data_IF_981711324302
#
_entry.id   IF_981711324302
#
_cell.length_a   1.000
_cell.length_b   1.000
_cell.length_c   1.000
_cell.angle_alpha   90.00
_cell.angle_beta   90.00
_cell.angle_gamma   90.00
#
_symmetry.space_group_name_H-M   'P 1'
#
loop_
_entity.id
_entity.type
_entity.pdbx_description
1 polymer ?
#
# COMPACT_ATOMS: atom_id res chain seq x y z
N UNK A 1 -75.67 -0.23 75.68
CA UNK A 1 -75.81 0.04 74.52
C UNK A 1 -74.56 -0.45 72.95
N UNK A 2 -75.12 -1.93 72.48
CA UNK A 2 -74.17 -2.55 72.00
C UNK A 2 -73.17 -2.00 71.02
N UNK A 3 -72.32 -2.04 70.66
CA UNK A 3 -71.06 -1.52 68.97
C UNK A 3 -70.73 -3.00 68.44
N UNK A 4 -71.34 -3.16 67.47
CA UNK A 4 -70.92 -4.44 66.70
C UNK A 4 -69.56 -4.11 65.69
N UNK A 5 -68.87 -5.04 66.15
CA UNK A 5 -66.81 -5.05 65.42
C UNK A 5 -67.65 -5.59 64.33
N UNK A 6 -67.23 -5.26 63.14
CA UNK A 6 -67.04 -6.03 61.97
C UNK A 6 -65.71 -6.02 61.92
N UNK A 7 -65.45 -7.61 61.58
CA UNK A 7 -63.85 -7.75 61.08
C UNK A 7 -63.60 -8.41 59.80
N UNK A 8 -63.25 -7.01 59.28
CA UNK A 8 -62.29 -7.28 57.83
C UNK A 8 -61.58 -8.57 57.62
N UNK A 9 -61.27 -9.29 57.08
CA UNK A 9 -60.21 -10.05 56.83
C UNK A 9 -59.43 -9.77 55.30
N UNK A 10 -58.47 -9.14 55.16
CA UNK A 10 -57.95 -8.89 54.60
C UNK A 10 -57.08 -10.74 53.80
N UNK A 11 -57.28 -10.64 52.27
CA UNK A 11 -57.24 -11.87 51.71
C UNK A 11 -55.81 -11.27 50.76
N UNK A 12 -54.47 -11.99 51.09
CA UNK A 12 -53.38 -11.86 50.93
C UNK A 12 -53.26 -12.66 49.45
N UNK A 13 -53.14 -11.97 48.73
CA UNK A 13 -53.00 -12.64 47.00
C UNK A 13 -51.03 -12.59 46.73
N UNK A 14 -50.80 -13.68 46.86
CA UNK A 14 -49.74 -14.17 46.49
C UNK A 14 -48.86 -14.16 45.38
N UNK A 15 -48.41 -12.92 44.46
CA UNK A 15 -48.18 -13.09 43.34
C UNK A 15 -46.84 -13.51 43.34
N UNK A 16 -46.75 -15.25 42.58
CA UNK A 16 -45.40 -15.88 42.47
C UNK A 16 -44.58 -15.14 40.82
N UNK A 17 -43.76 -14.19 40.88
CA UNK A 17 -43.37 -14.18 39.66
C UNK A 17 -42.18 -15.71 39.31
N UNK A 18 -43.03 -15.56 38.36
CA UNK A 18 -41.69 -17.01 37.63
C UNK A 18 -40.95 -16.19 36.66
N UNK A 19 -39.63 -16.19 37.32
CA UNK A 19 -38.54 -15.43 36.45
C UNK A 19 -38.01 -16.78 35.02
N UNK A 20 -38.55 -16.11 33.86
CA UNK A 20 -37.95 -16.93 32.75
C UNK A 20 -36.69 -16.37 32.59
N UNK A 21 -35.86 -17.33 32.85
CA UNK A 21 -34.24 -17.28 32.57
C UNK A 21 -34.38 -17.29 31.22
N UNK A 22 -34.15 -16.72 30.32
CA UNK A 22 -33.79 -16.62 29.01
C UNK A 22 -32.20 -17.03 28.71
N UNK A 23 -32.02 -18.07 27.65
CA UNK A 23 -30.78 -18.45 27.40
C UNK A 23 -29.61 -17.30 26.92
N UNK A 24 -28.32 -17.56 27.23
CA UNK A 24 -27.62 -16.82 27.25
C UNK A 24 -27.36 -16.72 25.18
N UNK A 25 -27.38 -15.30 25.05
CA UNK A 25 -26.89 -15.04 23.08
C UNK A 25 -25.30 -15.61 23.27
N UNK A 26 -24.98 -16.78 22.95
CA UNK A 26 -23.68 -16.70 22.23
C UNK A 26 -23.34 -15.83 21.20
N UNK A 27 -22.72 -14.67 21.09
CA UNK A 27 -22.47 -13.63 20.38
C UNK A 27 -21.01 -14.66 19.62
N UNK A 28 -21.53 -15.23 18.86
CA UNK A 28 -20.41 -15.96 18.09
C UNK A 28 -19.53 -15.24 17.53
N UNK A 29 -18.22 -15.21 18.05
CA UNK A 29 -17.03 -14.39 17.82
C UNK A 29 -17.12 -14.59 16.31
N UNK A 30 -17.74 -13.53 15.19
CA UNK A 30 -17.35 -13.24 13.75
C UNK A 30 -15.95 -12.96 13.17
N UNK A 31 -15.22 -14.84 13.28
CA UNK A 31 -14.36 -14.62 12.56
C UNK A 31 -14.01 -13.84 11.75
N UNK A 32 -12.81 -12.89 11.49
CA UNK A 32 -13.19 -11.63 10.32
C UNK A 32 -12.49 -12.66 9.47
N UNK A 33 -12.83 -12.59 8.01
CA UNK A 33 -12.82 -13.03 7.38
C UNK A 33 -10.91 -13.20 6.60
N UNK A 34 -10.12 -14.51 6.70
CA UNK A 34 -8.92 -13.97 6.16
C UNK A 34 -8.58 -13.28 5.21
N UNK A 35 -7.68 -11.83 5.78
CA UNK A 35 -6.60 -11.71 4.61
C UNK A 35 -6.93 -12.12 3.06
N UNK A 36 -7.05 -10.90 2.21
CA UNK A 36 -6.90 -11.59 0.84
C UNK A 36 -5.44 -11.93 0.40
N UNK A 37 -5.10 -12.83 0.04
CA UNK A 37 -3.74 -13.09 -0.60
C UNK A 37 -2.91 -11.77 -1.36
N UNK A 38 -1.61 -11.51 -0.80
CA UNK A 38 -1.08 -10.98 -1.38
C UNK A 38 -0.65 -10.95 -3.10
N UNK A 39 -0.91 -12.25 -3.40
CA UNK A 39 -0.68 -12.18 -5.14
C UNK A 39 -2.16 -12.57 -5.65
N UNK A 40 -3.47 -12.28 -5.03
CA UNK A 40 -4.58 -11.85 -5.46
C UNK A 40 -4.95 -10.92 -6.46
N UNK A 41 -5.15 -10.11 -7.34
CA UNK A 41 -5.58 -9.57 -8.23
C UNK A 41 -6.75 -9.10 -7.29
N UNK A 42 -7.00 -7.59 -7.21
CA UNK A 42 -8.33 -7.04 -6.55
C UNK A 42 -8.89 -5.74 -6.89
N UNK A 43 -9.85 -5.33 -7.63
CA UNK A 43 -10.12 -4.00 -7.82
C UNK A 43 -9.59 -3.05 -6.99
N UNK A 44 -9.15 -1.62 -7.28
CA UNK A 44 -8.55 -0.75 -6.30
C UNK A 44 -9.67 -0.19 -5.76
N UNK A 45 -9.42 0.20 -4.30
CA UNK A 45 -10.35 1.02 -3.69
C UNK A 45 -11.23 2.61 -4.44
N UNK A 46 -10.49 3.13 -4.99
CA UNK A 46 -10.52 3.97 -6.13
C UNK A 46 -10.39 4.00 -7.73
N UNK A 47 -10.92 3.65 -8.09
CA UNK A 47 -11.62 2.95 -9.80
C UNK A 47 -11.24 4.11 -10.34
N UNK A 48 -12.49 5.31 -9.84
CA UNK A 48 -12.27 6.62 -10.81
C UNK A 48 -10.66 6.88 -11.37
N UNK A 49 -9.89 7.03 -10.20
CA UNK A 49 -8.19 7.06 -10.56
C UNK A 49 -7.35 5.80 -10.93
N UNK A 50 -8.03 4.78 -11.43
CA UNK A 50 -7.57 3.83 -12.04
C UNK A 50 -8.20 4.52 -13.76
N UNK A 51 -9.21 4.68 -13.83
CA UNK A 51 -9.58 5.10 -15.11
C UNK A 51 -9.01 5.95 -15.51
N UNK A 52 -8.72 6.66 -14.95
CA UNK A 52 -7.87 8.41 -15.38
C UNK A 52 -6.47 7.67 -15.51
N UNK A 53 -5.82 6.84 -15.18
CA UNK A 53 -5.01 6.25 -15.48
C UNK A 53 -4.84 5.50 -17.03
N UNK A 54 -5.67 4.80 -17.10
CA UNK A 54 -6.35 3.85 -18.47
C UNK A 54 -6.32 4.95 -19.51
N UNK A 55 -7.00 6.10 -19.47
CA UNK A 55 -6.86 7.80 -19.92
C UNK A 55 -5.91 8.13 -20.29
N UNK A 56 -4.93 8.55 -19.20
CA UNK A 56 -3.63 8.77 -19.63
C UNK A 56 -2.57 8.08 -20.28
N UNK A 57 -2.73 6.18 -20.17
CA UNK A 57 -2.40 5.30 -21.10
C UNK A 57 -2.86 5.48 -22.37
N UNK A 58 -3.79 5.34 -23.06
CA UNK A 58 -4.60 5.74 -23.96
C UNK A 58 -3.82 7.09 -25.26
N UNK A 59 -4.15 7.80 -24.28
CA UNK A 59 -2.99 8.91 -24.92
C UNK A 59 -1.72 8.68 -25.46
N UNK A 60 -0.76 7.51 -24.72
CA UNK A 60 0.42 7.20 -25.25
C UNK A 60 1.08 9.16 -24.97
N UNK A 61 2.88 8.60 -25.07
CA UNK A 61 3.95 9.63 -24.73
C UNK A 61 4.22 8.92 -23.67
N UNK A 62 4.78 7.94 -23.45
CA UNK A 62 4.76 7.46 -22.44
C UNK A 62 6.66 6.82 -22.12
N UNK A 63 7.61 7.59 -21.75
CA UNK A 63 8.74 6.61 -21.67
C UNK A 63 8.95 6.02 -20.12
N UNK A 64 8.83 6.92 -19.28
CA UNK A 64 9.04 6.68 -18.10
C UNK A 64 8.06 5.94 -17.51
N UNK A 65 7.45 4.93 -16.89
CA UNK A 65 6.36 5.07 -15.95
C UNK A 65 6.88 4.77 -14.17
N UNK A 66 6.10 5.42 -13.85
CA UNK A 66 6.05 5.19 -12.35
C UNK A 66 4.97 4.36 -12.14
N UNK A 67 4.71 3.12 -10.73
CA UNK A 67 3.84 2.37 -10.58
C UNK A 67 3.97 2.20 -8.58
N UNK A 68 3.30 2.48 -7.89
CA UNK A 68 3.33 2.28 -6.55
C UNK A 68 1.84 2.25 -5.56
N UNK A 69 1.89 2.94 -4.80
CA UNK A 69 0.94 3.55 -3.85
C UNK A 69 0.77 4.80 -3.69
N UNK A 70 0.46 5.35 -2.03
CA UNK A 70 0.45 6.81 -1.44
C UNK A 70 2.16 7.42 -2.03
N UNK A 71 3.09 7.03 -1.60
CA UNK A 71 4.38 7.27 -1.89
C UNK A 71 4.92 7.78 -2.95
N UNK A 72 4.58 6.68 -4.05
CA UNK A 72 4.34 7.08 -5.62
C UNK A 72 3.53 8.52 -5.69
N UNK A 73 2.04 8.51 -5.77
CA UNK A 73 1.36 9.39 -5.99
C UNK A 73 1.64 10.55 -5.29
N UNK A 74 2.15 10.95 -4.42
CA UNK A 74 2.46 11.97 -3.95
C UNK A 74 3.69 12.68 -4.32
N UNK A 75 4.21 12.05 -5.61
CA UNK A 75 5.16 13.02 -6.58
C UNK A 75 4.10 14.13 -7.29
N UNK A 76 3.16 13.87 -7.04
CA UNK A 76 2.31 14.97 -7.99
C UNK A 76 1.84 15.99 -6.80
N UNK A 77 1.96 16.13 -5.37
CA UNK A 77 2.48 16.71 -4.15
C UNK A 77 3.13 17.30 -3.85
N UNK A 78 3.79 16.76 -2.60
CA UNK A 78 5.09 17.26 -1.92
C UNK A 78 6.48 16.72 -2.86
N UNK A 79 6.22 15.86 -3.89
CA UNK A 79 7.28 16.37 -4.58
C UNK A 79 7.21 16.48 -6.07
N UNK A 80 6.14 17.70 -6.47
CA UNK A 80 5.70 18.11 -7.89
C UNK A 80 6.92 18.88 -8.27
N UNK A 81 7.90 20.32 -7.49
CA UNK A 81 8.82 20.92 -7.78
C UNK A 81 10.08 20.03 -8.61
N UNK A 82 10.13 18.61 -7.57
CA UNK A 82 11.58 17.90 -8.24
C UNK A 82 10.90 17.24 -9.46
N UNK A 83 9.42 16.39 -9.34
CA UNK A 83 8.99 16.17 -10.50
C UNK A 83 9.17 16.34 -11.87
N UNK A 84 8.88 17.76 -11.81
CA UNK A 84 9.16 18.58 -13.09
C UNK A 84 9.95 18.96 -13.38
N UNK A 85 11.61 18.91 -12.67
CA UNK A 85 12.43 19.20 -12.77
C UNK A 85 13.23 18.18 -13.41
N UNK A 86 12.84 16.60 -12.88
CA UNK A 86 13.93 15.53 -13.07
C UNK A 86 13.32 14.51 -13.54
N UNK A 87 12.06 14.13 -13.55
CA UNK A 87 11.04 13.22 -14.62
C UNK A 87 10.43 13.82 -15.50
N UNK A 88 9.67 15.00 -15.37
CA UNK A 88 8.64 15.22 -15.98
C UNK A 88 9.42 15.52 -17.95
N UNK A 89 10.35 15.90 -17.82
CA UNK A 89 11.49 16.11 -18.80
C UNK A 89 11.71 15.02 -19.81
N UNK A 90 11.55 13.64 -19.12
CA UNK A 90 11.84 12.35 -19.44
C UNK A 90 10.42 11.91 -19.91
N UNK A 91 9.23 12.07 -20.32
CA UNK A 91 7.59 11.92 -20.66
C UNK A 91 7.77 11.34 -19.68
N UNK A 92 7.75 11.49 -18.13
CA UNK A 92 7.38 10.28 -16.89
C UNK A 92 5.74 10.59 -16.64
N UNK A 93 5.07 9.00 -16.33
CA UNK A 93 4.16 9.53 -15.99
C UNK A 93 3.92 8.83 -14.40
N UNK A 94 3.04 8.93 -13.85
CA UNK A 94 2.59 8.72 -12.07
C UNK A 94 1.48 7.90 -12.21
N UNK A 95 1.56 6.42 -12.10
CA UNK A 95 -0.04 5.55 -11.48
C UNK A 95 0.30 5.35 -9.90
N UNK A 96 0.35 6.04 -9.53
CA UNK A 96 0.20 5.89 -7.74
C UNK A 96 -0.68 5.89 -7.02
N UNK A 97 -1.64 4.99 -6.38
CA UNK A 97 -2.37 5.07 -5.93
C UNK A 97 -2.58 5.21 -4.30
N UNK A 98 -3.01 6.41 -3.65
CA UNK A 98 -2.92 6.57 -2.32
C UNK A 98 -3.50 4.94 -1.36
N UNK A 99 -2.80 4.33 -0.75
CA UNK A 99 -3.32 3.36 0.03
C UNK A 99 -3.39 2.09 -1.10
N UNK A 100 -2.76 2.28 -1.83
CA UNK A 100 -3.01 0.98 -2.45
C UNK A 100 -2.11 -0.46 -2.19
N UNK A 101 -2.05 -1.67 -2.34
CA UNK A 101 -1.41 -2.63 -2.31
C UNK A 101 -1.25 -3.79 -3.31
N UNK A 102 -0.36 -4.62 -3.32
CA UNK A 102 0.26 -5.84 -4.35
C UNK A 102 -1.15 -5.98 -5.42
N UNK A 103 -2.53 -6.20 -4.65
CA UNK A 103 -3.39 -6.80 -5.31
C UNK A 103 -3.76 -5.86 -6.00
N UNK A 104 -4.18 -4.70 -5.45
CA UNK A 104 -4.75 -3.31 -6.15
C UNK A 104 -4.00 -3.14 -7.77
N UNK A 105 -2.48 -2.83 -7.28
CA UNK A 105 -1.64 -2.79 -8.61
C UNK A 105 -1.51 -4.19 -9.65
N UNK A 106 -1.38 -5.16 -9.30
CA UNK A 106 -1.27 -6.56 -9.64
C UNK A 106 -2.38 -6.68 -11.33
N UNK A 107 -3.92 -5.90 -10.35
CA UNK A 107 -5.31 -6.04 -10.93
C UNK A 107 -5.59 -4.74 -12.07
N UNK A 108 -4.77 -3.58 -11.43
CA UNK A 108 -4.73 -2.42 -12.62
C UNK A 108 -4.02 -2.43 -13.79
N UNK A 109 -2.86 -3.33 -13.42
CA UNK A 109 -1.69 -3.96 -14.77
C UNK A 109 -2.56 -4.60 -15.67
N UNK A 110 -3.18 -5.14 -15.40
CA UNK A 110 -4.33 -6.72 -15.95
C UNK A 110 -4.99 -5.84 -16.51
N UNK A 111 -5.76 -4.30 -16.28
CA UNK A 111 -7.06 -4.14 -16.62
C UNK A 111 -6.84 -2.32 -17.61
N UNK A 112 -6.03 -2.37 -18.11
CA UNK A 112 -5.86 -1.15 -19.33
C UNK A 112 -4.67 -0.46 -18.79
N UNK A 113 -4.17 -0.06 -17.96
CA UNK A 113 -3.23 0.82 -17.30
C UNK A 113 -1.72 0.69 -18.17
N UNK A 114 -1.41 -0.71 -18.58
CA UNK A 114 -0.48 -0.80 -19.57
C UNK A 114 -0.09 -1.04 -21.42
N UNK A 115 -2.02 -0.52 -21.61
CA UNK A 115 -1.88 -0.42 -22.56
C UNK A 115 -2.36 0.86 -23.76
N UNK A 116 -1.78 1.22 -25.06
CA UNK A 116 -2.13 2.60 -25.45
C UNK A 116 -0.68 2.88 -25.61
N UNK A 117 0.30 2.74 -24.97
CA UNK A 117 1.69 3.23 -25.34
C UNK A 117 3.01 1.98 -25.07
N UNK A 118 4.06 2.89 -24.92
CA UNK A 118 5.24 1.95 -24.95
C UNK A 118 6.60 2.62 -24.36
N UNK A 119 6.51 1.92 -23.23
CA UNK A 119 7.72 2.63 -22.15
C UNK A 119 9.07 2.06 -22.77
N UNK A 120 9.97 2.78 -21.99
CA UNK A 120 11.36 2.22 -22.11
C UNK A 120 11.91 1.92 -20.86
N UNK A 121 10.65 2.29 -19.88
CA UNK A 121 11.34 2.26 -18.26
C UNK A 121 10.18 2.05 -17.21
N UNK A 122 10.01 1.13 -16.52
CA UNK A 122 8.94 1.12 -15.63
C UNK A 122 9.76 1.13 -13.59
N UNK A 123 9.30 2.30 -13.23
CA UNK A 123 9.94 2.20 -11.68
C UNK A 123 8.94 1.78 -10.60
N UNK A 124 8.97 0.41 -10.35
CA UNK A 124 7.86 0.13 -8.70
C UNK A 124 8.52 0.42 -8.09
N UNK A 125 7.60 0.50 -6.77
CA UNK A 125 7.88 0.68 -5.47
C UNK A 125 6.48 0.51 -4.67
N UNK A 126 6.64 -0.76 -4.49
CA UNK A 126 5.24 -0.95 -3.49
C UNK A 126 5.18 -1.76 -2.07
N UNK A 127 4.64 -2.56 -1.55
CA UNK A 127 3.89 -3.10 -0.51
C UNK A 127 4.09 -2.91 0.86
N UNK A 128 4.26 -1.14 1.34
CA UNK A 128 4.24 -0.68 2.49
C UNK A 128 3.00 -1.21 3.27
N UNK A 129 2.05 -0.82 2.21
CA UNK A 129 0.72 -1.12 2.80
C UNK A 129 0.10 -2.84 2.91
N UNK A 130 0.85 -3.35 2.73
CA UNK A 130 0.57 -4.89 2.70
C UNK A 130 1.35 -5.31 3.96
N UNK A 131 2.06 -4.94 4.86
CA UNK A 131 3.12 -4.86 5.92
C UNK A 131 1.88 -4.70 6.90
N UNK A 132 1.74 -6.04 7.91
CA UNK A 132 0.86 -6.25 9.13
C UNK A 132 -0.43 -7.16 8.80
N UNK A 133 -0.53 -7.07 7.27
CA UNK A 133 -2.11 -7.83 6.39
C UNK A 133 -1.68 -9.02 5.32
N UNK A 134 -0.58 -8.89 5.18
CA UNK A 134 -0.10 -10.47 4.30
C UNK A 134 1.38 -10.79 5.25
N UNK A 135 1.55 -12.13 4.82
CA UNK A 135 3.34 -12.73 4.75
C UNK A 135 4.28 -11.74 3.91
N UNK A 136 5.42 -11.72 4.56
CA UNK A 136 6.36 -10.39 3.96
C UNK A 136 7.16 -11.52 2.10
N UNK A 137 6.29 -13.06 2.59
CA UNK A 137 6.97 -13.67 0.92
C UNK A 137 6.18 -13.66 0.39
N UNK A 138 4.27 -13.28 0.54
CA UNK A 138 3.31 -12.98 -0.32
C UNK A 138 3.25 -11.51 -0.76
N UNK A 139 4.44 -10.91 0.44
CA UNK A 139 3.86 -9.87 -0.41
C UNK A 139 4.92 -9.30 -1.68
N UNK A 140 6.03 -9.90 -1.62
CA UNK A 140 7.59 -10.05 -2.46
C UNK A 140 7.42 -11.14 -3.45
N UNK A 141 6.30 -11.72 -3.43
CA UNK A 141 6.01 -12.64 -4.20
C UNK A 141 4.40 -11.93 -5.61
N UNK A 142 3.39 -11.15 -4.48
CA UNK A 142 2.77 -10.21 -4.92
C UNK A 142 3.34 -8.76 -6.39
N UNK A 143 4.71 -8.42 -5.73
CA UNK A 143 5.29 -7.58 -6.45
C UNK A 143 6.28 -8.78 -7.44
N UNK A 144 6.88 -9.68 -7.30
CA UNK A 144 6.99 -10.58 -8.80
C UNK A 144 6.30 -10.64 -9.76
N UNK A 145 4.55 -10.90 -9.43
CA UNK A 145 3.66 -11.03 -10.21
C UNK A 145 3.35 -9.78 -11.22
N UNK A 146 3.47 -8.87 -10.37
CA UNK A 146 3.68 -7.28 -10.97
C UNK A 146 4.61 -6.96 -11.88
N UNK A 147 5.77 -7.13 -11.61
CA UNK A 147 6.90 -7.54 -12.94
C UNK A 147 6.47 -8.03 -13.79
N UNK A 148 6.23 -9.54 -13.56
CA UNK A 148 6.02 -10.11 -14.99
C UNK A 148 4.57 -9.86 -15.60
N UNK A 149 3.78 -9.16 -14.98
CA UNK A 149 2.92 -8.39 -15.91
C UNK A 149 3.43 -7.25 -16.81
N UNK A 150 4.51 -6.44 -15.91
CA UNK A 150 5.27 -5.59 -16.67
C UNK A 150 5.99 -6.12 -18.18
N UNK A 151 6.61 -7.41 -17.80
CA UNK A 151 7.39 -7.98 -19.20
C UNK A 151 6.41 -8.78 -19.89
N UNK A 152 5.28 -8.90 -19.49
CA UNK A 152 4.69 -9.05 -20.61
C UNK A 152 3.60 -8.06 -21.34
N UNK A 153 3.15 -7.15 -21.16
CA UNK A 153 2.43 -6.25 -21.59
C UNK A 153 3.38 -5.32 -22.24
N UNK A 154 4.55 -4.99 -21.69
CA UNK A 154 5.81 -4.07 -22.11
C UNK A 154 7.11 -4.56 -22.18
N UNK A 155 6.92 -5.65 -22.74
CA UNK A 155 8.13 -7.04 -22.85
C UNK A 155 9.83 -5.76 -23.46
N UNK A 156 9.74 -4.36 -24.29
CA UNK A 156 10.56 -3.99 -24.38
C UNK A 156 11.08 -3.24 -23.44
N UNK A 157 10.36 -2.84 -22.19
CA UNK A 157 10.68 -1.85 -21.07
C UNK A 157 11.50 -2.83 -20.25
N UNK A 158 12.52 -2.02 -19.73
CA UNK A 158 13.33 -2.63 -18.46
C UNK A 158 12.60 -1.87 -17.41
N UNK A 159 12.46 -2.74 -16.11
CA UNK A 159 12.03 -2.94 -14.57
C UNK A 159 12.39 -1.88 -14.37
N UNK A 160 12.79 -1.30 -12.97
CA UNK A 160 13.68 -0.99 -11.86
C UNK A 160 13.20 -0.80 -10.51
N UNK A 161 12.92 -1.93 -9.78
CA UNK A 161 12.14 -2.33 -8.46
C UNK A 161 13.06 -1.72 -6.96
N UNK A 162 12.43 -0.69 -6.81
CA UNK A 162 13.16 0.12 -5.39
C UNK A 162 12.65 -1.02 -4.25
N UNK A 163 13.84 -0.90 -3.17
CA UNK A 163 13.50 -1.37 -2.15
C UNK A 163 12.15 -0.83 -1.48
N UNK A 164 11.85 -1.08 -0.62
CA UNK A 164 10.41 -0.43 0.27
C UNK A 164 10.79 0.42 1.14
N UNK A 165 10.22 1.51 1.44
CA UNK A 165 11.56 2.93 1.78
C UNK A 165 11.31 2.50 3.61
N UNK A 166 12.05 3.20 4.14
CA UNK A 166 12.16 2.58 5.98
C UNK A 166 10.48 3.36 6.43
N UNK A 167 9.99 2.92 7.81
CA UNK A 167 8.86 3.19 7.85
C UNK A 167 8.91 3.22 9.44
N UNK A 168 8.53 4.13 9.92
CA UNK A 168 8.24 4.28 11.77
C UNK A 168 9.78 5.26 12.06
N UNK A 169 9.81 6.23 13.31
CA UNK A 169 10.75 6.92 13.74
C UNK A 169 11.73 5.86 14.39
N UNK A 170 11.43 4.97 14.53
CA UNK A 170 12.98 4.01 15.54
C UNK A 170 13.64 3.30 14.92
N UNK A 171 14.82 3.39 15.07
CA UNK A 171 15.97 2.26 13.81
C UNK A 171 15.49 0.93 14.26
N UNK A 172 14.83 0.30 15.07
CA UNK A 172 15.09 -1.27 15.42
C UNK A 172 13.64 -1.74 15.48
N UNK A 173 12.28 -1.77 14.85
CA UNK A 173 10.66 -2.04 14.86
C UNK A 173 10.46 -3.13 14.39
N UNK A 174 9.29 -4.32 14.65
CA UNK A 174 9.00 -5.43 13.74
C UNK A 174 8.84 -4.68 12.27
N UNK A 175 8.28 -3.65 11.86
CA UNK A 175 7.72 -3.09 10.16
C UNK A 175 8.91 -2.87 9.78
N UNK A 176 9.80 -2.50 10.56
CA UNK A 176 11.46 -2.65 10.09
C UNK A 176 11.98 -3.41 9.52
N UNK A 177 12.21 -4.80 10.30
CA UNK A 177 12.32 -5.97 10.29
C UNK A 177 12.01 -6.67 8.78
N UNK A 178 10.58 -6.73 8.73
CA UNK A 178 9.60 -6.80 7.50
C UNK A 178 9.91 -6.26 6.58
N UNK A 179 9.99 -4.90 6.28
CA UNK A 179 10.46 -4.45 5.29
C UNK A 179 12.03 -4.48 4.96
N UNK A 180 13.06 -4.74 5.40
CA UNK A 180 14.66 -5.65 5.63
C UNK A 180 14.06 -7.10 4.73
N UNK A 181 13.44 -8.15 5.20
CA UNK A 181 13.07 -9.56 4.71
C UNK A 181 12.25 -9.08 3.27
N UNK A 182 11.36 -8.50 3.26
CA UNK A 182 11.11 -8.08 1.89
C UNK A 182 11.87 -7.70 0.78
N UNK A 183 12.55 -6.50 1.18
CA UNK A 183 13.69 -6.01 0.27
C UNK A 183 14.66 -6.98 0.00
N UNK A 184 15.16 -7.86 0.55
CA UNK A 184 16.37 -8.97 0.52
C UNK A 184 15.47 -9.84 -0.39
N UNK A 185 14.34 -10.14 -0.35
CA UNK A 185 13.78 -11.06 -1.75
C UNK A 185 13.19 -10.27 -2.66
N UNK A 186 12.82 -9.12 -2.89
CA UNK A 186 12.89 -7.81 -4.31
C UNK A 186 14.38 -7.81 -4.63
N UNK A 187 15.11 -7.80 -3.84
CA UNK A 187 16.64 -8.02 -4.90
C UNK A 187 17.10 -9.48 -5.31
N UNK A 188 16.25 -10.27 -5.48
CA UNK A 188 16.69 -11.66 -6.11
C UNK A 188 15.84 -11.51 -7.65
N UNK A 189 14.89 -10.37 -7.48
CA UNK A 189 14.28 -10.13 -9.49
C UNK A 189 15.41 -9.74 -10.14
N UNK A 190 16.43 -9.04 -9.75
CA UNK A 190 17.14 -8.47 -10.88
C UNK A 190 17.67 -9.43 -11.36
N UNK A 191 17.64 -9.45 -12.78
CA UNK A 191 18.75 -10.18 -13.67
C UNK A 191 19.36 -9.04 -14.40
N UNK A 192 19.93 -8.07 -13.73
CA UNK A 192 20.38 -6.91 -14.87
C UNK A 192 20.69 -6.84 -16.16
N UNK A 193 19.47 -7.48 -17.05
CA UNK A 193 19.38 -7.23 -18.23
C UNK A 193 17.84 -6.56 -18.62
N UNK A 194 16.84 -7.01 -17.56
CA UNK A 194 15.72 -6.34 -17.69
C UNK A 194 14.85 -5.92 -16.30
N UNK A 195 15.47 -6.35 -15.51
CA UNK A 195 14.73 -6.38 -14.38
C UNK A 195 16.25 -6.05 -13.31
N UNK A 196 15.97 -4.66 -12.69
CA UNK A 196 17.02 -3.92 -12.15
C UNK A 196 16.81 -3.86 -10.41
N UNK A 197 17.36 -4.02 -9.68
CA UNK A 197 16.73 -3.94 -8.32
C UNK A 197 17.71 -2.40 -7.67
N UNK A 198 17.41 -1.49 -7.20
CA UNK A 198 17.79 -0.47 -6.29
C UNK A 198 17.40 -0.30 -4.88
N UNK A 199 18.19 -0.65 -3.74
CA UNK A 199 17.61 0.03 -2.32
C UNK A 199 18.15 1.55 -1.98
N UNK A 200 17.66 2.28 -1.70
CA UNK A 200 17.77 3.51 -1.17
C UNK A 200 17.33 4.27 0.14
N UNK A 201 16.72 2.91 0.93
CA UNK A 201 16.40 3.71 2.84
C UNK A 201 17.29 3.65 2.82
N UNK A 202 18.03 3.49 3.04
CA UNK A 202 19.41 4.05 3.81
C UNK A 202 19.57 5.59 3.58
N UNK A 203 19.32 6.29 2.29
CA UNK A 203 19.53 7.48 2.53
C UNK A 203 18.53 8.72 2.55
N UNK A 204 17.03 7.86 3.36
CA UNK A 204 16.57 8.57 4.11
C UNK A 204 16.48 8.51 5.66
N UNK A 205 17.58 8.03 6.12
CA UNK A 205 17.85 7.31 7.52
C UNK A 205 18.96 8.17 8.22
N UNK A 206 18.97 8.91 9.52
CA UNK A 206 20.19 9.43 10.09
C UNK A 206 21.49 8.23 10.09
N UNK A 207 22.74 8.80 10.88
CA UNK A 207 23.63 7.61 11.35
C UNK A 207 23.24 6.70 12.14
N UNK A 208 22.27 6.62 13.08
CA UNK A 208 22.17 6.01 14.15
C UNK A 208 20.59 5.06 13.79
N UNK A 209 20.12 5.15 12.36
CA UNK A 209 18.76 4.09 11.57
C UNK A 209 17.82 4.91 12.19
N UNK A 210 17.93 5.97 12.77
CA UNK A 210 16.25 6.52 12.81
C UNK A 210 15.63 7.59 11.75
N UNK A 211 14.58 7.28 11.56
CA UNK A 211 13.96 8.40 10.13
C UNK A 211 13.52 9.11 11.00
N UNK A 212 14.28 10.68 10.39
CA UNK A 212 14.19 11.93 10.60
C UNK A 212 12.61 12.84 10.32
N UNK A 213 12.07 12.95 11.10
CA UNK A 213 11.04 13.70 10.99
C UNK A 213 10.22 15.42 9.78
N UNK A 214 12.12 15.72 9.82
CA UNK A 214 11.84 16.69 8.71
C UNK A 214 11.87 15.81 7.44
N UNK A 215 12.16 14.67 7.18
CA UNK A 215 12.13 14.09 5.63
C UNK A 215 10.74 13.17 5.86
N UNK A 216 10.13 12.82 6.61
CA UNK A 216 9.05 11.92 6.78
C UNK A 216 8.76 12.16 7.93
N UNK A 217 7.38 13.14 7.67
CA UNK A 217 6.96 13.76 9.16
C UNK A 217 5.75 12.84 10.12
N UNK A 218 5.62 11.80 9.29
CA UNK A 218 4.62 11.20 9.62
C UNK A 218 5.50 9.50 9.94
N UNK A 219 6.34 9.38 9.49
CA UNK A 219 7.23 8.36 9.75
C UNK A 219 6.97 7.29 8.70
N UNK A 220 6.61 7.63 7.46
CA UNK A 220 5.89 6.64 6.13
C UNK A 220 5.86 7.66 4.96
N UNK A 221 5.73 8.76 4.74
CA UNK A 221 5.16 9.67 3.86
C UNK A 221 6.08 10.52 3.41
N UNK A 222 7.27 10.74 2.34
CA UNK A 222 8.27 11.55 2.11
C UNK A 222 7.69 13.22 2.36
N UNK A 223 8.10 13.79 2.96
CA UNK A 223 7.73 15.52 2.59
C UNK A 223 8.93 16.00 1.06
N UNK A 224 8.94 17.11 0.99
CA UNK A 224 9.73 17.91 0.02
C UNK A 224 11.06 17.24 -0.10
N UNK A 225 11.92 17.80 1.07
CA UNK A 225 13.20 16.90 1.85
C UNK A 225 13.30 15.49 1.02
N UNK A 226 12.15 14.88 1.69
CA UNK A 226 12.45 13.16 1.37
C UNK A 226 12.22 13.47 -0.17
N UNK A 227 11.29 13.91 -1.34
CA UNK A 227 11.63 13.95 -2.20
C UNK A 227 12.23 13.90 -3.09
N UNK A 228 13.00 14.80 -2.75
CA UNK A 228 14.47 15.67 -3.37
C UNK A 228 15.84 14.93 -3.19
N UNK A 229 15.39 13.48 -1.64
CA UNK A 229 16.68 12.16 -1.68
C UNK A 229 16.44 11.66 -2.54
N UNK A 230 14.90 11.14 -2.49
CA UNK A 230 14.21 10.06 -3.59
C UNK A 230 15.19 10.62 -5.20
N UNK A 231 14.40 11.45 -5.51
CA UNK A 231 14.61 12.11 -6.94
C UNK A 231 16.28 11.54 -6.96
N UNK A 232 17.21 12.87 -6.33
CA UNK A 232 18.15 12.38 -6.60
C UNK A 232 19.55 11.55 -6.57
N UNK A 233 18.77 10.67 -5.35
CA UNK A 233 19.02 9.00 -5.24
C UNK A 233 18.68 7.89 -7.15
N UNK A 234 17.80 8.28 -7.33
CA UNK A 234 17.50 7.41 -8.37
C UNK A 234 17.95 7.95 -9.77
N UNK A 235 17.80 9.69 -10.05
CA UNK A 235 17.58 10.35 -11.77
C UNK A 235 18.61 9.54 -12.68
N UNK A 236 20.09 9.28 -11.97
CA UNK A 236 21.05 9.04 -13.21
C UNK A 236 20.89 7.50 -13.14
N UNK A 237 20.77 6.64 -12.85
CA UNK A 237 20.12 4.88 -12.79
C UNK A 237 18.85 5.03 -13.46
N UNK A 238 17.65 5.96 -14.12
CA UNK A 238 16.78 5.62 -14.57
C UNK A 238 17.59 6.29 -15.79
N UNK A 239 18.37 7.53 -16.03
CA UNK A 239 18.81 8.11 -16.85
C UNK A 239 19.41 7.09 -17.96
N UNK A 240 20.08 6.38 -17.21
CA UNK A 240 21.10 5.03 -17.84
C UNK A 240 20.23 4.41 -18.47
N UNK A 241 18.88 3.82 -17.65
CA UNK A 241 18.12 2.37 -17.76
C UNK A 241 17.03 3.10 -19.58
N UNK A 242 16.83 4.64 -19.76
CA UNK A 242 16.26 4.62 -20.50
C UNK A 242 16.83 4.73 -21.82
N UNK A 243 18.17 4.83 -22.03
CA UNK A 243 19.01 4.27 -23.26
C UNK A 243 19.17 3.13 -23.57
#
# INVERSE_FOLDING_TARGET
MLGVFRWFRAALVALTFIAVLAPPIEIGAQTAAPPVSATEPRAPRNEARHLGFVDIAKAGNIDLLFVGDSITDWWARAGQPIWAEKFAPLRAANFGIAGDTTQGVLWRMQNGELEGFTAKLIVLMLGTNNINRNPNDEIAEGDRLIVEEFKKRQPQAKVLVLGIFPRGAAAATPVRASITAINAKLATFADDKKVFYMDIGDKFLAADGTLPADVMPDGLHPNAKGYQIWGDAIIDRVKALLK
#
